data_IF_193565464540
#
_entry.id   IF_193565464540
#
_cell.length_a   1.000
_cell.length_b   1.000
_cell.length_c   1.000
_cell.angle_alpha   90.00
_cell.angle_beta   90.00
_cell.angle_gamma   90.00
#
_symmetry.space_group_name_H-M   'P 1'
#
loop_
_entity.id
_entity.type
_entity.pdbx_description
1 polymer ?
#
# COMPACT_ATOMS: atom_id res chain seq x y z
N UNK A 1 -6.06 -9.41 44.16
CA UNK A 1 -6.71 -8.92 42.74
C UNK A 1 -5.41 -9.86 42.11
N UNK A 2 -5.20 -10.64 41.09
CA UNK A 2 -4.03 -11.19 40.43
C UNK A 2 -4.25 -10.57 38.69
N UNK A 3 -3.14 -9.84 38.91
CA UNK A 3 -3.46 -9.19 37.35
C UNK A 3 -3.10 -10.34 36.46
N UNK A 4 -4.67 -10.66 35.73
CA UNK A 4 -4.82 -11.47 34.89
C UNK A 4 -4.04 -10.78 33.26
N UNK A 5 -2.80 -11.99 33.31
CA UNK A 5 -1.46 -11.87 32.28
C UNK A 5 -2.03 -11.03 30.82
N UNK A 6 -2.11 -9.62 30.83
CA UNK A 6 -2.66 -8.66 30.16
C UNK A 6 -1.98 -9.05 28.59
N UNK A 7 -0.59 -10.01 28.79
CA UNK A 7 -0.13 -10.04 27.22
C UNK A 7 -0.29 -10.70 26.44
N UNK A 8 -1.69 -11.68 26.32
CA UNK A 8 -2.12 -12.45 25.80
C UNK A 8 -3.36 -11.79 24.68
N UNK A 9 -3.16 -10.18 24.28
CA UNK A 9 -4.23 -9.43 23.85
C UNK A 9 -3.69 -9.76 22.37
N UNK A 10 -4.12 -10.84 21.16
CA UNK A 10 -3.98 -10.93 20.24
C UNK A 10 -4.00 -9.67 18.92
N UNK A 11 -3.10 -9.80 17.63
CA UNK A 11 -3.03 -8.92 16.81
C UNK A 11 -3.58 -7.71 16.58
N UNK A 12 -5.21 -7.88 16.87
CA UNK A 12 -6.00 -6.73 16.77
C UNK A 12 -5.74 -5.91 17.84
N UNK A 13 -5.56 -6.46 19.27
CA UNK A 13 -5.01 -5.20 20.21
C UNK A 13 -4.56 -4.69 20.07
N UNK A 14 -3.17 -5.19 19.51
CA UNK A 14 -1.71 -4.33 19.22
C UNK A 14 -2.23 -3.65 18.06
N UNK A 15 -2.70 -4.06 16.83
CA UNK A 15 -2.92 -2.62 15.79
C UNK A 15 -3.35 -1.56 16.66
N UNK A 16 -4.83 -1.99 17.28
CA UNK A 16 -5.95 -0.43 17.80
C UNK A 16 -4.76 0.30 18.82
N UNK A 17 -3.64 -0.61 19.41
CA UNK A 17 -2.62 0.44 20.26
C UNK A 17 -1.66 1.24 19.33
N UNK A 18 -1.29 0.41 18.18
CA UNK A 18 -0.21 0.85 17.35
C UNK A 18 -1.03 2.41 16.19
N UNK A 19 -2.56 2.33 16.28
CA UNK A 19 -3.00 3.29 16.18
C UNK A 19 -3.51 4.25 16.72
N UNK A 20 -3.67 4.18 18.06
CA UNK A 20 -3.78 5.22 19.29
C UNK A 20 -2.54 6.25 19.44
N UNK A 21 -1.37 5.28 19.13
CA UNK A 21 -0.31 6.10 19.17
C UNK A 21 0.07 6.66 18.07
N UNK A 22 -0.25 6.23 16.91
CA UNK A 22 -0.32 6.58 15.76
C UNK A 22 -1.13 8.12 15.71
N UNK A 23 -2.22 7.90 15.76
CA UNK A 23 -2.99 9.39 15.60
C UNK A 23 -2.86 10.80 16.71
N UNK A 24 -2.32 10.00 17.85
CA UNK A 24 -2.10 10.81 18.90
C UNK A 24 -0.60 11.83 18.84
N UNK A 25 0.21 10.87 18.15
CA UNK A 25 1.59 11.74 17.79
C UNK A 25 1.48 12.94 17.84
N UNK A 26 2.27 13.84 18.59
CA UNK A 26 2.27 15.45 18.83
C UNK A 26 1.71 16.36 19.34
N UNK A 27 0.43 14.93 19.85
CA UNK A 27 -0.55 15.89 21.01
C UNK A 27 0.30 15.82 22.63
N UNK A 28 -0.19 16.89 23.21
CA UNK A 28 0.35 16.93 24.17
C UNK A 28 -0.08 15.74 25.61
N UNK A 29 1.01 15.50 25.93
CA UNK A 29 1.25 14.30 26.43
C UNK A 29 -0.12 13.78 27.65
N UNK A 30 -1.13 15.16 28.16
CA UNK A 30 -2.10 14.75 28.94
C UNK A 30 -3.23 13.87 27.77
N UNK A 31 -3.24 14.69 26.96
CA UNK A 31 -4.26 14.20 25.73
C UNK A 31 -4.27 12.98 24.91
N UNK A 32 -2.47 12.54 25.23
CA UNK A 32 -2.17 11.10 24.57
C UNK A 32 -2.39 9.83 25.47
N UNK A 33 -2.19 10.13 26.93
CA UNK A 33 -2.20 9.37 27.88
C UNK A 33 -3.76 9.10 28.33
N UNK A 34 -4.96 10.12 28.31
CA UNK A 34 -6.01 10.10 28.68
C UNK A 34 -6.77 9.10 27.51
N UNK A 35 -5.94 8.96 26.26
CA UNK A 35 -6.84 8.53 25.65
C UNK A 35 -6.24 6.91 24.77
N UNK A 36 -4.57 6.77 25.29
CA UNK A 36 -4.39 5.46 25.54
C UNK A 36 -5.57 4.73 26.50
N UNK A 37 -5.47 5.34 27.51
CA UNK A 37 -6.05 4.64 29.21
C UNK A 37 -7.92 4.63 28.54
N UNK A 38 -8.47 5.38 27.97
CA UNK A 38 -9.95 5.02 27.28
C UNK A 38 -9.43 3.82 26.72
N UNK A 39 -9.21 3.60 25.45
CA UNK A 39 -8.67 2.53 24.51
C UNK A 39 -8.29 1.52 24.76
N UNK A 40 -7.25 1.59 26.00
CA UNK A 40 -6.83 0.27 26.68
C UNK A 40 -8.30 0.00 27.62
N UNK A 41 -9.08 0.51 28.81
CA UNK A 41 -10.46 -0.03 29.12
C UNK A 41 -11.26 -0.81 28.03
N UNK A 42 -11.27 0.17 27.42
CA UNK A 42 -12.60 -0.24 25.85
C UNK A 42 -12.12 -1.86 25.53
N UNK A 43 -10.89 -1.72 25.17
CA UNK A 43 -10.27 -3.37 24.67
C UNK A 43 -10.29 -4.43 25.84
N UNK A 44 -10.39 -3.84 26.96
CA UNK A 44 -10.36 -5.21 28.35
C UNK A 44 -11.70 -5.28 28.40
N UNK A 45 -13.18 -3.99 28.55
CA UNK A 45 -14.34 -4.33 28.81
C UNK A 45 -14.67 -5.25 27.20
N UNK A 46 -14.48 -5.36 25.91
CA UNK A 46 -14.85 -6.08 25.16
C UNK A 46 -14.23 -7.41 25.73
N UNK A 47 -13.34 -7.33 25.70
CA UNK A 47 -12.41 -8.76 25.96
C UNK A 47 -13.28 -9.35 27.03
N UNK A 48 -13.56 -9.01 27.95
CA UNK A 48 -13.87 -9.52 29.50
C UNK A 48 -15.58 -10.03 28.30
N UNK A 49 -16.56 -8.88 28.28
CA UNK A 49 -18.01 -9.17 27.86
C UNK A 49 -17.62 -10.33 27.08
N UNK A 50 -16.62 -10.44 25.96
CA UNK A 50 -16.69 -11.76 25.53
C UNK A 50 -16.05 -12.80 26.03
N UNK A 51 -15.48 -13.02 26.81
CA UNK A 51 -14.35 -13.93 27.92
C UNK A 51 -16.32 -14.77 28.54
N UNK A 52 -16.65 -13.87 28.97
CA UNK A 52 -17.88 -14.36 29.52
C UNK A 52 -19.12 -15.19 28.82
N UNK A 53 -19.33 -14.79 27.30
CA UNK A 53 -19.74 -15.13 26.46
C UNK A 53 -19.38 -16.64 25.80
N UNK A 54 -18.47 -17.05 26.03
CA UNK A 54 -17.58 -18.03 25.68
C UNK A 54 -16.89 -17.74 23.69
N UNK A 55 -16.82 -16.74 23.59
CA UNK A 55 -16.87 -16.75 21.57
C UNK A 55 -15.49 -16.88 21.39
N UNK A 56 -15.50 -17.34 20.50
CA UNK A 56 -14.31 -17.85 19.63
C UNK A 56 -13.22 -16.90 19.44
N UNK A 57 -12.09 -16.51 20.02
CA UNK A 57 -11.04 -15.81 19.85
C UNK A 57 -10.95 -15.25 18.10
N UNK A 58 -11.27 -15.79 17.55
CA UNK A 58 -11.05 -15.66 15.41
C UNK A 58 -11.69 -14.03 15.50
N UNK A 59 -13.44 -15.00 16.24
CA UNK A 59 -14.26 -13.77 16.34
C UNK A 59 -14.23 -12.37 17.07
N UNK A 60 -13.52 -12.47 18.67
CA UNK A 60 -13.39 -11.50 18.76
C UNK A 60 -12.30 -10.98 18.37
N UNK A 61 -11.26 -11.04 17.95
CA UNK A 61 -9.90 -10.16 16.65
C UNK A 61 -11.07 -9.36 15.61
N UNK A 62 -11.70 -10.74 14.84
CA UNK A 62 -12.55 -9.95 13.80
C UNK A 62 -13.29 -8.30 14.28
N UNK A 63 -13.93 -8.81 15.58
CA UNK A 63 -15.18 -7.46 15.98
C UNK A 63 -14.26 -6.15 16.22
N UNK A 64 -12.90 -6.72 17.39
CA UNK A 64 -12.28 -5.70 17.82
C UNK A 64 -11.33 -4.90 16.38
N UNK A 65 -10.71 -5.30 15.12
CA UNK A 65 -10.61 -4.90 13.84
C UNK A 65 -11.69 -4.23 13.27
N UNK A 66 -12.63 -4.69 13.04
CA UNK A 66 -13.95 -4.20 12.75
C UNK A 66 -14.34 -2.83 13.07
N UNK A 67 -14.52 -2.99 14.71
CA UNK A 67 -15.11 -1.52 15.61
C UNK A 67 -13.51 -0.46 15.49
N UNK A 68 -12.52 -1.08 15.47
CA UNK A 68 -11.66 0.24 15.15
C UNK A 68 -11.43 0.36 13.66
N UNK A 69 -11.60 0.05 12.43
CA UNK A 69 -11.54 0.53 11.68
C UNK A 69 -12.68 1.52 11.23
N UNK A 70 -13.84 1.67 11.46
CA UNK A 70 -15.14 2.43 11.91
C UNK A 70 -14.72 3.59 12.60
N UNK A 71 -13.46 3.10 13.95
CA UNK A 71 -13.34 4.34 14.95
C UNK A 71 -12.41 5.03 14.19
N UNK A 72 -11.26 4.38 13.36
CA UNK A 72 -10.24 5.49 12.84
C UNK A 72 -11.42 6.94 12.32
N UNK A 73 -11.83 6.72 11.33
CA UNK A 73 -12.52 8.40 11.09
C UNK A 73 -12.80 9.13 12.46
N UNK A 74 -13.47 8.71 13.06
CA UNK A 74 -13.99 9.10 14.29
C UNK A 74 -12.91 9.98 15.04
N UNK A 75 -11.55 8.86 15.10
CA UNK A 75 -10.32 9.14 16.26
C UNK A 75 -9.29 10.47 15.07
N UNK A 76 -9.36 10.62 13.85
CA UNK A 76 -9.32 11.15 13.10
C UNK A 76 -9.97 12.89 12.82
N UNK A 77 -11.49 12.42 12.94
CA UNK A 77 -12.24 13.83 13.50
C UNK A 77 -12.11 14.51 14.89
N UNK A 78 -12.24 13.43 15.87
CA UNK A 78 -12.14 14.04 16.78
C UNK A 78 -10.34 14.95 17.46
N UNK A 79 -9.13 14.76 16.34
CA UNK A 79 -8.35 15.05 16.19
C UNK A 79 -8.03 16.54 15.67
N UNK A 80 -9.30 16.82 14.40
CA UNK A 80 -9.88 17.75 13.91
C UNK A 80 -10.19 18.59 15.11
N UNK A 81 -10.89 18.31 15.73
CA UNK A 81 -11.59 19.00 16.51
C UNK A 81 -10.82 19.86 17.68
N UNK A 82 -9.88 18.41 18.28
CA UNK A 82 -9.25 19.28 19.42
C UNK A 82 -7.36 20.03 18.85
N UNK A 83 -7.22 20.12 18.01
CA UNK A 83 -6.34 20.88 17.63
C UNK A 83 -6.64 21.87 16.26
N UNK A 84 -8.38 21.49 16.26
CA UNK A 84 -8.87 22.60 14.76
C UNK A 84 -7.88 22.33 13.58
N UNK A 85 -8.55 23.44 12.29
CA UNK A 85 -8.27 23.44 11.44
C UNK A 85 -6.98 23.31 10.93
N UNK A 86 -5.77 23.53 12.12
CA UNK A 86 -4.02 23.73 11.66
C UNK A 86 -3.91 22.33 12.28
N UNK A 87 -3.99 21.35 12.40
CA UNK A 87 -3.54 20.14 12.48
C UNK A 87 -2.42 19.70 12.17
N UNK A 88 -1.04 20.21 12.62
CA UNK A 88 0.42 19.84 12.79
C UNK A 88 0.44 18.42 13.09
N UNK A 89 -0.05 17.38 12.38
CA UNK A 89 0.17 16.26 12.56
C UNK A 89 2.04 16.34 12.57
N UNK A 90 3.19 16.03 13.26
CA UNK A 90 4.28 15.48 13.43
C UNK A 90 4.36 14.35 13.18
N UNK A 91 3.46 13.61 12.07
CA UNK A 91 4.18 12.22 11.66
C UNK A 91 5.84 12.62 11.28
N UNK A 92 6.48 11.65 11.36
CA UNK A 92 7.73 11.15 10.69
C UNK A 92 7.23 11.01 9.28
N UNK A 93 6.72 12.24 8.52
CA UNK A 93 6.24 12.00 7.33
C UNK A 93 7.29 10.97 6.23
N UNK A 94 8.54 10.91 6.41
CA UNK A 94 9.61 10.14 6.05
C UNK A 94 8.98 8.72 6.45
N UNK A 95 9.03 8.27 7.64
CA UNK A 95 8.73 6.93 7.95
C UNK A 95 7.21 6.45 7.50
N UNK A 96 6.07 7.43 7.81
CA UNK A 96 5.09 6.54 6.54
C UNK A 96 5.25 6.62 4.97
N UNK A 97 5.55 7.75 4.26
CA UNK A 97 6.46 7.55 2.94
C UNK A 97 6.91 6.42 3.20
N UNK A 98 8.03 5.59 3.87
CA UNK A 98 8.96 4.65 3.68
C UNK A 98 7.84 3.44 4.20
N UNK A 99 6.89 3.44 5.04
CA UNK A 99 5.99 1.96 5.46
C UNK A 99 5.89 1.92 3.79
N UNK A 100 4.87 2.68 3.40
CA UNK A 100 3.84 3.33 2.16
C UNK A 100 4.85 2.42 0.82
N UNK A 101 5.96 3.14 1.07
CA UNK A 101 7.29 2.93 -0.42
C UNK A 101 7.25 0.94 -0.23
N UNK A 102 7.29 0.29 1.26
CA UNK A 102 7.35 -1.33 1.09
C UNK A 102 6.27 -1.72 0.94
N UNK A 103 5.03 -1.18 1.21
CA UNK A 103 3.97 -1.84 0.95
C UNK A 103 3.34 -1.44 -1.25
N UNK A 104 3.84 -0.81 -1.57
CA UNK A 104 4.23 -0.96 -2.98
C UNK A 104 5.26 -1.89 -3.66
N UNK A 105 5.93 -2.25 -2.66
CA UNK A 105 6.82 -3.72 -2.88
C UNK A 105 6.02 -4.75 -2.76
N UNK A 106 5.15 -4.67 -1.77
CA UNK A 106 4.37 -6.47 -2.00
C UNK A 106 3.49 -5.80 -2.97
N UNK A 107 2.84 -4.58 -3.20
CA UNK A 107 1.38 -4.63 -4.11
C UNK A 107 2.01 -5.10 -5.39
N UNK A 108 3.22 -4.55 -5.78
CA UNK A 108 4.13 -5.19 -7.07
C UNK A 108 4.43 -6.70 -6.70
N UNK A 109 4.70 -7.33 -6.43
CA UNK A 109 4.67 -8.32 -6.26
C UNK A 109 3.63 -9.46 -6.10
N UNK A 110 2.86 -8.99 -5.69
CA UNK A 110 1.08 -9.54 -5.70
C UNK A 110 0.63 -9.97 -7.03
N UNK A 111 1.11 -8.15 -7.52
CA UNK A 111 -0.08 -8.05 -9.02
C UNK A 111 0.69 -9.21 -9.81
N UNK A 112 2.39 -9.01 -9.68
CA UNK A 112 3.98 -10.00 -10.52
C UNK A 112 3.05 -11.79 -10.66
N UNK A 113 2.48 -12.07 -9.51
CA UNK A 113 2.69 -13.10 -8.86
C UNK A 113 1.55 -13.92 -9.67
N UNK A 114 0.12 -13.25 -10.08
CA UNK A 114 -0.89 -13.50 -10.73
C UNK A 114 -0.58 -13.52 -12.03
N UNK A 115 0.17 -13.15 -13.09
CA UNK A 115 0.76 -13.03 -14.29
C UNK A 115 1.09 -15.14 -14.86
N UNK A 116 1.22 -15.64 -13.44
CA UNK A 116 1.14 -17.25 -13.93
C UNK A 116 0.53 -17.47 -15.13
N UNK A 117 -0.54 -16.82 -15.71
CA UNK A 117 -0.97 -17.43 -16.91
C UNK A 117 -0.75 -17.68 -18.23
N UNK A 118 -0.33 -18.58 -18.87
CA UNK A 118 -0.23 -19.32 -19.56
C UNK A 118 -0.86 -19.00 -20.98
N UNK A 119 -1.76 -17.98 -20.81
CA UNK A 119 -2.83 -17.75 -22.23
C UNK A 119 -2.34 -17.85 -23.56
N UNK A 120 -1.15 -18.29 -23.73
CA UNK A 120 -0.15 -18.81 -25.08
C UNK A 120 -0.63 -20.04 -25.30
N UNK A 121 -0.32 -21.08 -24.10
CA UNK A 121 -0.56 -22.58 -24.45
C UNK A 121 -1.65 -23.05 -25.13
N UNK A 122 -1.58 -24.06 -26.25
CA UNK A 122 -2.36 -24.67 -26.44
C UNK A 122 -3.15 -25.80 -25.48
N UNK A 123 -4.62 -25.01 -25.31
CA UNK A 123 -5.27 -26.15 -24.16
C UNK A 123 -5.49 -24.79 -22.85
N UNK A 124 -5.97 -23.64 -23.33
CA UNK A 124 -6.81 -22.93 -22.32
C UNK A 124 -7.87 -23.64 -21.35
N UNK A 125 -8.53 -24.91 -22.02
CA UNK A 125 -9.22 -25.33 -21.52
C UNK A 125 -8.12 -25.95 -19.80
N UNK A 126 -7.31 -26.25 -20.42
CA UNK A 126 -6.63 -27.10 -18.93
C UNK A 126 -6.22 -25.99 -17.87
N UNK A 127 -6.24 -25.02 -18.59
CA UNK A 127 -5.56 -23.39 -17.24
C UNK A 127 -6.69 -23.48 -16.92
N UNK A 128 -8.28 -23.03 -17.73
CA UNK A 128 -9.23 -23.32 -16.54
C UNK A 128 -9.86 -24.19 -15.48
N UNK A 129 -9.16 -25.67 -16.03
CA UNK A 129 -9.35 -26.46 -15.21
C UNK A 129 -7.95 -26.21 -13.64
N UNK A 130 -7.60 -25.26 -14.02
CA UNK A 130 -6.11 -24.90 -12.68
C UNK A 130 -6.75 -23.95 -12.13
N UNK A 131 -7.71 -22.85 -12.72
CA UNK A 131 -8.14 -22.34 -12.01
C UNK A 131 -9.36 -22.45 -11.12
N UNK A 132 -10.19 -23.66 -11.90
CA UNK A 132 -11.39 -24.37 -10.80
C UNK A 132 -10.74 -25.05 -9.46
N UNK A 133 -9.67 -25.16 -9.93
CA UNK A 133 -9.14 -26.13 -8.94
C UNK A 133 -7.94 -25.60 -7.40
N UNK A 134 -7.82 -23.80 -7.72
CA UNK A 134 -7.76 -23.07 -6.52
C UNK A 134 -8.57 -22.98 -5.73
N UNK A 135 -8.81 -22.73 -4.61
CA UNK A 135 -9.34 -23.32 -3.73
C UNK A 135 -10.07 -21.51 -3.53
N UNK A 136 -11.39 -21.60 -3.47
CA UNK A 136 -12.14 -20.31 -3.07
C UNK A 136 -11.45 -19.00 -1.58
N UNK A 137 -10.78 -19.88 -0.95
CA UNK A 137 -10.55 -18.88 0.24
C UNK A 137 -8.86 -18.24 -0.94
N UNK A 138 -8.57 -18.96 -1.51
CA UNK A 138 -7.20 -18.03 -1.72
C UNK A 138 -7.57 -17.27 -3.15
N UNK A 139 -8.65 -17.38 -3.47
CA UNK A 139 -8.79 -16.17 -4.69
C UNK A 139 -9.38 -14.77 -3.85
N UNK A 140 -9.72 -15.56 -2.66
CA UNK A 140 -10.71 -14.05 -2.10
C UNK A 140 -9.52 -13.23 -1.23
N UNK A 141 -8.41 -14.18 -0.57
CA UNK A 141 -7.32 -13.60 0.21
C UNK A 141 -6.26 -12.82 -1.20
N UNK A 142 -6.23 -13.67 -2.32
CA UNK A 142 -5.65 -12.54 -3.20
C UNK A 142 -6.47 -11.40 -4.03
N UNK A 143 -7.74 -11.40 -3.88
CA UNK A 143 -8.69 -10.34 -3.98
C UNK A 143 -8.74 -9.38 -3.22
N UNK A 144 -8.58 -9.72 -1.88
CA UNK A 144 -8.54 -8.58 -0.71
C UNK A 144 -7.05 -8.06 -0.54
N UNK A 145 -5.95 -8.83 -1.00
CA UNK A 145 -4.53 -8.47 -0.95
C UNK A 145 -4.36 -6.97 -2.31
N UNK A 146 -4.86 -7.81 -3.27
CA UNK A 146 -5.33 -6.58 -4.54
C UNK A 146 -5.94 -5.27 -3.90
N UNK A 147 -7.27 -5.62 -4.14
CA UNK A 147 -7.65 -4.48 -3.42
C UNK A 147 -7.34 -3.57 -1.76
N UNK A 148 -7.05 -3.81 -0.86
CA UNK A 148 -5.71 -3.75 0.01
C UNK A 148 -4.99 -3.35 -0.58
N UNK A 149 -4.33 -2.93 -1.76
CA UNK A 149 -2.72 -2.58 -1.99
C UNK A 149 -3.46 -1.54 -3.47
N UNK A 150 -4.63 -1.48 -3.54
CA UNK A 150 -5.12 -0.38 -4.77
C UNK A 150 -5.25 1.11 -3.60
N UNK A 151 -6.27 0.48 -2.61
CA UNK A 151 -6.55 1.07 -2.00
C UNK A 151 -5.54 2.09 -0.63
N UNK A 152 -4.10 1.61 -0.63
CA UNK A 152 -2.94 1.73 -0.12
C UNK A 152 -2.81 2.72 -1.20
N UNK A 153 -2.59 2.74 -2.07
CA UNK A 153 -2.14 3.19 -3.62
C UNK A 153 -2.52 4.75 -3.50
N UNK A 154 -3.90 4.65 -3.03
CA UNK A 154 -4.67 6.08 -3.48
C UNK A 154 -4.48 6.75 -2.30
N UNK A 155 -4.33 6.39 -0.94
CA UNK A 155 -4.51 6.66 0.27
C UNK A 155 -2.82 7.70 0.43
N UNK A 156 -1.70 6.30 -0.29
CA UNK A 156 -0.24 7.24 -0.38
C UNK A 156 -0.32 8.41 -1.22
N UNK A 157 -1.08 8.33 -2.74
CA UNK A 157 -1.49 9.16 -3.41
C UNK A 157 -1.60 10.72 -2.65
N UNK A 158 -2.54 10.70 -2.37
CA UNK A 158 -3.11 11.82 -1.19
C UNK A 158 -2.04 12.14 -0.39
N UNK A 159 -1.19 11.24 0.87
CA UNK A 159 -0.14 12.13 1.44
C UNK A 159 0.76 12.97 0.73
N UNK A 160 1.35 11.91 -0.32
CA UNK A 160 2.40 12.40 -1.35
C UNK A 160 1.99 13.62 -2.04
N UNK A 161 1.10 13.73 -2.34
CA UNK A 161 0.63 14.81 -2.91
C UNK A 161 0.09 16.41 -1.66
N UNK A 162 -0.14 16.14 -0.60
CA UNK A 162 -0.17 17.22 0.47
C UNK A 162 1.23 17.74 0.86
N UNK A 163 2.15 17.12 1.04
CA UNK A 163 3.85 17.11 1.70
C UNK A 163 4.47 17.55 0.13
N UNK A 164 4.35 16.72 -0.87
CA UNK A 164 5.14 17.70 -1.96
C UNK A 164 4.14 19.26 -2.46
N UNK A 165 3.26 19.21 -2.50
CA UNK A 165 2.58 20.15 -3.32
C UNK A 165 3.31 21.59 -3.29
N UNK A 166 3.67 21.78 -1.60
CA UNK A 166 4.33 23.25 -1.19
C UNK A 166 5.78 23.19 -1.76
N UNK A 167 6.48 21.77 -2.22
CA UNK A 167 7.66 21.93 -2.22
C UNK A 167 8.14 21.79 -3.44
N UNK A 168 7.35 20.94 -4.74
CA UNK A 168 7.67 20.50 -5.93
C UNK A 168 6.39 20.06 -6.63
N UNK A 169 5.24 21.39 -6.73
CA UNK A 169 3.87 20.98 -7.18
C UNK A 169 3.87 19.85 -8.08
N UNK A 170 4.45 20.27 -8.95
CA UNK A 170 4.78 19.68 -10.38
C UNK A 170 4.80 18.56 -10.07
N UNK A 171 5.85 18.14 -9.48
CA UNK A 171 6.34 16.64 -9.41
C UNK A 171 5.08 15.66 -8.22
N UNK A 172 4.70 16.38 -7.31
CA UNK A 172 3.77 16.02 -6.38
C UNK A 172 2.43 15.88 -6.80
N UNK A 173 1.88 16.38 -8.25
CA UNK A 173 0.59 16.08 -9.12
C UNK A 173 1.05 14.97 -9.91
N UNK A 174 2.28 15.23 -10.52
CA UNK A 174 2.52 13.29 -11.32
C UNK A 174 2.43 12.35 -10.94
N UNK A 175 3.33 12.44 -9.31
CA UNK A 175 3.02 11.37 -8.80
C UNK A 175 2.08 10.84 -8.04
N UNK A 176 1.43 11.64 -7.83
CA UNK A 176 0.08 11.46 -7.05
C UNK A 176 -1.06 10.92 -8.19
N UNK A 177 -1.13 11.09 -9.40
CA UNK A 177 -1.98 11.04 -10.26
C UNK A 177 -1.65 9.37 -10.57
N UNK A 178 -0.64 9.20 -11.10
CA UNK A 178 -0.07 8.07 -11.52
C UNK A 178 0.29 6.91 -10.64
N UNK A 179 0.35 7.42 -9.19
CA UNK A 179 0.16 6.27 -7.89
C UNK A 179 -1.36 6.12 -7.51
N UNK A 180 -2.45 7.23 -7.85
CA UNK A 180 -3.97 6.81 -7.68
C UNK A 180 -4.30 5.96 -9.15
N UNK A 181 -4.13 6.33 -10.49
CA UNK A 181 -4.22 5.94 -11.01
C UNK A 181 -3.60 3.94 -11.46
N UNK A 182 -2.56 4.11 -10.25
CA UNK A 182 -2.37 2.20 -10.41
C UNK A 182 -3.10 1.43 -9.54
N UNK A 183 -3.61 2.36 -8.37
CA UNK A 183 -4.84 2.13 -7.42
C UNK A 183 -6.05 1.34 -7.79
N UNK A 184 -6.36 2.50 -8.66
CA UNK A 184 -7.61 2.14 -9.52
C UNK A 184 -7.01 0.14 -10.51
N UNK A 185 -6.51 0.93 -10.72
CA UNK A 185 -5.64 -0.01 -12.14
C UNK A 185 -6.05 -1.75 -11.47
N UNK A 186 -5.14 -1.73 -9.85
CA UNK A 186 -4.87 -2.88 -9.80
C UNK A 186 -6.18 -3.24 -8.79
N UNK A 187 -7.22 -2.60 -8.73
CA UNK A 187 -8.59 -2.57 -7.90
C UNK A 187 -9.33 -3.54 -9.19
N UNK A 188 -9.38 -2.62 -10.33
CA UNK A 188 -10.16 -3.13 -11.97
C UNK A 188 -9.47 -4.63 -11.91
N UNK A 189 -8.39 -4.93 -12.23
CA UNK A 189 -7.49 -6.12 -12.02
C UNK A 189 -8.43 -7.27 -11.39
N UNK A 190 -8.35 -6.51 -10.22
CA UNK A 190 -8.70 -7.78 -9.02
C UNK A 190 -9.97 -8.15 -8.99
N UNK A 191 -11.22 -7.18 -10.09
CA UNK A 191 -12.48 -7.54 -10.44
C UNK A 191 -12.88 -8.52 -11.11
N UNK A 192 -11.85 -8.33 -12.54
CA UNK A 192 -11.76 -8.80 -13.42
C UNK A 192 -11.18 -10.41 -12.84
N UNK A 193 -10.04 -10.77 -12.07
CA UNK A 193 -10.31 -11.70 -11.45
C UNK A 193 -10.72 -12.69 -11.20
N UNK A 194 -11.45 -11.78 -10.31
CA UNK A 194 -12.45 -12.71 -9.62
C UNK A 194 -13.72 -12.64 -10.61
N UNK A 195 -14.27 -12.49 -11.29
CA UNK A 195 -15.22 -12.75 -12.68
C UNK A 195 -14.63 -13.81 -13.24
N UNK A 196 -13.13 -13.83 -13.73
CA UNK A 196 -12.68 -14.91 -14.60
C UNK A 196 -12.75 -16.34 -13.55
N UNK A 197 -12.30 -16.25 -12.29
CA UNK A 197 -12.48 -17.48 -11.36
C UNK A 197 -13.95 -17.62 -11.65
N UNK A 198 -15.00 -16.98 -10.99
CA UNK A 198 -16.35 -17.15 -11.04
C UNK A 198 -16.67 -17.92 -12.56
N UNK A 199 -16.13 -17.54 -13.75
CA UNK A 199 -16.50 -18.33 -14.91
C UNK A 199 -15.66 -19.62 -14.98
N UNK A 200 -14.36 -19.89 -14.38
CA UNK A 200 -14.16 -21.03 -14.05
C UNK A 200 -14.74 -22.08 -13.73
N UNK A 201 -15.10 -21.83 -12.41
CA UNK A 201 -15.93 -22.27 -11.52
C UNK A 201 -17.09 -22.94 -12.03
N UNK A 202 -18.10 -21.73 -13.05
CA UNK A 202 -19.00 -22.09 -13.74
C UNK A 202 -18.95 -23.15 -14.82
N UNK A 203 -18.08 -22.96 -15.41
CA UNK A 203 -17.36 -23.80 -16.55
C UNK A 203 -17.17 -25.55 -15.89
N UNK A 204 -16.59 -25.71 -14.95
CA UNK A 204 -16.28 -26.58 -14.24
C UNK A 204 -18.05 -27.27 -14.01
N UNK A 205 -18.57 -26.64 -13.13
CA UNK A 205 -20.02 -27.03 -13.13
C UNK A 205 -20.49 -27.55 -14.24
N UNK A 206 -20.79 -27.04 -14.98
CA UNK A 206 -21.84 -26.57 -15.96
C UNK A 206 -21.91 -27.90 -17.32
N UNK A 207 -20.91 -29.07 -17.12
CA UNK A 207 -20.25 -29.44 -17.99
C UNK A 207 -19.34 -28.95 -19.44
N UNK A 208 -18.69 -27.91 -18.85
CA UNK A 208 -17.35 -27.17 -20.00
C UNK A 208 -18.28 -26.49 -20.77
N UNK A 209 -19.25 -25.79 -20.89
CA UNK A 209 -19.84 -25.44 -22.03
C UNK A 209 -18.83 -24.23 -23.06
N UNK A 210 -18.84 -24.05 -23.82
CA UNK A 210 -17.99 -23.69 -25.00
C UNK A 210 -17.95 -21.67 -24.60
N UNK A 211 -19.60 -21.42 -24.22
CA UNK A 211 -19.75 -20.28 -23.79
C UNK A 211 -19.00 -19.42 -22.67
N UNK A 212 -18.86 -19.84 -21.40
CA UNK A 212 -18.25 -19.56 -20.27
C UNK A 212 -16.77 -19.71 -20.74
N UNK A 213 -16.07 -20.67 -21.27
CA UNK A 213 -14.48 -20.67 -21.92
C UNK A 213 -14.45 -20.19 -23.05
N UNK A 214 -15.28 -19.52 -23.85
CA UNK A 214 -14.76 -17.64 -24.23
C UNK A 214 -15.09 -16.71 -23.34
N UNK A 215 -16.12 -16.54 -22.51
CA UNK A 215 -15.77 -15.86 -22.05
C UNK A 215 -14.62 -15.46 -20.80
N UNK A 216 -14.26 -16.09 -19.99
CA UNK A 216 -13.32 -16.42 -19.38
C UNK A 216 -11.98 -16.54 -20.02
N UNK A 217 -11.78 -16.95 -21.23
CA UNK A 217 -10.81 -16.63 -21.98
C UNK A 217 -10.43 -14.99 -22.29
N UNK A 218 -11.52 -14.51 -22.55
CA UNK A 218 -11.86 -13.01 -22.76
C UNK A 218 -11.46 -11.96 -21.39
N UNK A 219 -11.87 -12.48 -20.20
CA UNK A 219 -11.48 -11.71 -19.02
C UNK A 219 -9.54 -12.22 -18.68
N UNK A 220 -9.58 -12.94 -19.12
CA UNK A 220 -7.85 -13.40 -18.94
C UNK A 220 -6.89 -12.43 -20.05
N UNK A 221 -7.35 -13.01 -20.96
CA UNK A 221 -6.92 -11.77 -21.94
C UNK A 221 -6.93 -10.38 -21.63
N UNK A 222 -7.55 -10.03 -21.02
CA UNK A 222 -7.18 -8.46 -20.38
C UNK A 222 -6.41 -8.52 -18.99
N UNK A 223 -6.53 -9.42 -18.51
CA UNK A 223 -5.53 -9.36 -17.32
C UNK A 223 -4.49 -8.75 -17.77
N UNK A 224 -3.45 -9.19 -18.73
CA UNK A 224 -1.81 -8.86 -19.13
C UNK A 224 -1.81 -7.40 -19.60
N UNK A 225 -3.01 -6.84 -20.28
CA UNK A 225 -2.83 -5.46 -20.34
C UNK A 225 -3.26 -4.43 -19.29
N UNK A 226 -3.90 -5.06 -18.07
CA UNK A 226 -4.29 -4.53 -17.20
C UNK A 226 -2.83 -4.36 -16.02
N UNK A 227 -2.07 -5.57 -16.24
CA UNK A 227 -0.81 -5.41 -15.55
C UNK A 227 0.31 -4.45 -15.96
N UNK A 228 -0.15 -4.23 -17.43
CA UNK A 228 1.09 -3.50 -18.22
C UNK A 228 0.82 -2.31 -17.84
N UNK A 229 -0.44 -1.84 -17.65
CA UNK A 229 -0.68 -0.76 -17.30
C UNK A 229 -0.59 0.04 -15.51
N UNK A 230 -0.86 -1.37 -14.90
CA UNK A 230 -0.39 -1.06 -13.47
C UNK A 230 1.31 -0.88 -13.00
N UNK A 231 2.05 -1.78 -14.00
CA UNK A 231 3.16 -1.72 -14.08
C UNK A 231 3.76 0.17 -14.50
N UNK A 232 3.51 0.05 -15.58
CA UNK A 232 4.11 1.38 -16.33
C UNK A 232 3.46 3.02 -14.96
N UNK A 233 2.52 2.56 -14.78
CA UNK A 233 2.21 4.21 -13.82
C UNK A 233 2.91 3.63 -12.25
N UNK A 234 3.21 2.30 -11.61
CA UNK A 234 3.44 2.40 -10.73
C UNK A 234 5.15 3.03 -11.06
N UNK A 235 5.39 2.42 -11.80
CA UNK A 235 7.19 2.85 -12.48
C UNK A 235 7.38 4.12 -12.39
N UNK A 236 6.29 4.83 -13.47
CA UNK A 236 6.39 6.36 -13.42
C UNK A 236 6.39 7.16 -12.39
N UNK A 237 5.29 6.37 -11.30
CA UNK A 237 4.82 7.16 -9.58
C UNK A 237 6.39 7.24 -8.76
N UNK A 238 6.88 6.10 -9.02
CA UNK A 238 8.58 5.96 -8.85
C UNK A 238 9.66 7.14 -9.03
N UNK A 239 9.63 7.01 -10.44
CA UNK A 239 10.53 7.81 -11.15
C UNK A 239 10.28 9.02 -10.53
N UNK A 240 8.86 9.54 -10.88
CA UNK A 240 8.73 11.37 -9.94
C UNK A 240 9.22 11.22 -8.69
N UNK A 241 8.90 10.27 -7.86
CA UNK A 241 9.09 10.44 -6.59
C UNK A 241 10.32 10.31 -6.29
N UNK A 242 11.16 9.82 -7.06
CA UNK A 242 12.76 9.81 -7.03
C UNK A 242 13.36 10.91 -7.37
N UNK A 243 12.72 11.45 -8.21
CA UNK A 243 13.35 12.84 -8.87
C UNK A 243 12.92 13.98 -7.77
N UNK A 244 11.90 13.63 -7.04
CA UNK A 244 10.77 14.72 -5.69
C UNK A 244 12.27 14.22 -4.52
N UNK A 245 12.28 13.34 -4.43
CA UNK A 245 13.37 12.89 -3.10
C UNK A 245 14.80 13.62 -3.64
N UNK A 246 15.39 13.30 -4.34
CA UNK A 246 16.80 13.88 -5.01
C UNK A 246 16.49 15.57 -5.04
N UNK A 247 15.66 15.78 -5.44
CA UNK A 247 15.64 17.35 -5.05
C UNK A 247 15.61 17.94 -3.93
N UNK A 248 14.81 17.51 -3.01
CA UNK A 248 14.78 17.63 -1.92
C UNK A 248 15.96 17.39 -0.94
N UNK A 249 16.59 16.34 -1.00
CA UNK A 249 17.91 15.82 -0.91
C UNK A 249 17.15 15.09 0.38
N UNK A 250 16.17 14.51 0.40
CA UNK A 250 15.46 13.70 1.29
C UNK A 250 16.18 12.19 1.74
N UNK A 251 16.81 11.75 0.74
CA UNK A 251 17.91 10.62 0.52
C UNK A 251 19.19 10.92 0.38
N UNK A 252 20.36 10.35 0.62
CA UNK A 252 22.08 10.14 0.63
C UNK A 252 22.18 9.87 -0.91
N UNK A 253 22.93 10.78 -1.51
CA UNK A 253 23.51 10.36 -2.99
C UNK A 253 23.85 9.42 -2.55
N UNK A 254 24.22 7.81 -3.10
CA UNK A 254 23.88 7.92 -4.52
C UNK A 254 22.37 6.94 -4.81
N UNK A 255 21.44 7.21 -4.14
CA UNK A 255 20.78 5.88 -3.86
C UNK A 255 19.50 6.72 -5.23
N UNK A 256 18.98 7.93 -5.42
CA UNK A 256 18.04 8.41 -6.22
C UNK A 256 18.70 7.91 -7.75
N UNK A 257 20.11 7.94 -8.04
CA UNK A 257 20.20 7.49 -9.74
C UNK A 257 20.12 6.35 -9.84
N UNK A 258 20.36 5.18 -8.82
CA UNK A 258 19.94 4.16 -9.13
C UNK A 258 18.10 3.80 -9.15
N UNK A 259 17.54 4.75 -8.71
CA UNK A 259 16.02 4.90 -8.94
C UNK A 259 15.67 5.85 -10.46
N UNK A 260 16.04 6.62 -10.61
CA UNK A 260 15.66 7.24 -12.25
C UNK A 260 16.55 6.31 -13.10
N UNK A 261 17.57 5.22 -12.92
CA UNK A 261 18.19 4.44 -13.81
C UNK A 261 17.19 2.95 -13.99
N UNK A 262 16.61 2.47 -12.96
CA UNK A 262 15.75 1.46 -12.93
C UNK A 262 14.52 1.74 -13.60
N UNK A 263 13.82 3.09 -13.26
CA UNK A 263 12.83 3.36 -13.59
C UNK A 263 12.70 3.79 -15.54
N UNK A 264 13.85 4.65 -15.71
CA UNK A 264 14.15 4.86 -17.08
C UNK A 264 14.49 3.28 -18.05
N UNK A 265 14.94 2.29 -17.39
CA UNK A 265 15.21 0.74 -17.86
C UNK A 265 13.95 0.52 -17.91
N UNK A 266 12.42 0.24 -17.15
CA UNK A 266 11.58 0.18 -16.98
C UNK A 266 10.46 0.37 -18.25
N UNK A 267 11.10 1.73 -17.84
CA UNK A 267 9.75 2.60 -19.12
C UNK A 267 10.57 2.38 -20.64
N UNK A 268 12.02 2.31 -21.02
CA UNK A 268 12.72 1.46 -22.26
C UNK A 268 12.22 0.60 -22.11
N UNK A 269 12.14 -0.65 -21.57
CA UNK A 269 11.48 -2.36 -22.18
C UNK A 269 10.36 -2.37 -21.95
N UNK A 270 9.39 -1.11 -21.20
CA UNK A 270 8.30 -1.44 -21.53
C UNK A 270 7.90 -0.95 -23.44
N UNK A 271 8.56 -0.04 -23.95
CA UNK A 271 8.49 0.48 -25.58
C UNK A 271 8.95 -0.67 -26.13
N UNK A 272 9.79 -1.69 -25.71
CA UNK A 272 10.17 -2.69 -26.50
C UNK A 272 9.03 -4.36 -26.39
N UNK A 273 8.18 -3.96 -25.31
CA UNK A 273 7.63 -5.12 -25.15
C UNK A 273 6.08 -5.09 -25.60
N UNK A 274 6.09 -3.81 -26.69
CA UNK A 274 5.02 -3.83 -27.32
C UNK A 274 5.48 -4.62 -28.86
N UNK A 275 6.68 -4.24 -28.84
CA UNK A 275 7.19 -4.81 -30.63
C UNK A 275 7.79 -6.09 -30.67
N UNK A 276 7.84 -7.33 -29.53
CA UNK A 276 7.51 -8.71 -29.68
C UNK A 276 8.44 -9.48 -28.75
N UNK A 277 8.15 -9.94 -27.40
CA UNK A 277 8.71 -10.47 -26.68
C UNK A 277 9.97 -11.45 -27.08
N UNK A 278 11.31 -11.12 -27.10
CA UNK A 278 12.55 -11.85 -27.11
C UNK A 278 12.82 -12.25 -25.95
N UNK A 279 13.38 -13.20 -25.70
CA UNK A 279 13.75 -13.74 -24.25
C UNK A 279 15.08 -12.92 -23.32
N UNK A 280 15.92 -12.22 -24.52
CA UNK A 280 16.81 -10.84 -23.55
C UNK A 280 16.25 -9.83 -23.18
N UNK A 281 14.74 -9.82 -23.15
CA UNK A 281 13.58 -8.61 -23.18
C UNK A 281 13.19 -9.25 -21.74
N UNK A 282 12.94 -10.75 -21.79
CA UNK A 282 12.61 -10.84 -20.21
C UNK A 282 13.61 -10.63 -18.77
N UNK A 283 15.02 -10.70 -19.53
CA UNK A 283 15.72 -10.54 -18.35
C UNK A 283 16.21 -8.85 -18.03
N UNK A 284 15.95 -8.26 -19.02
CA UNK A 284 16.28 -6.70 -19.32
C UNK A 284 14.55 -6.39 -17.84
N UNK A 285 14.04 -6.39 -18.09
CA UNK A 285 13.03 -6.52 -17.44
C UNK A 285 12.49 -6.93 -16.18
N UNK A 286 12.82 -8.14 -15.98
CA UNK A 286 13.17 -8.89 -14.84
C UNK A 286 14.27 -8.24 -13.56
N UNK A 287 15.46 -7.47 -14.37
CA UNK A 287 16.81 -7.14 -14.23
C UNK A 287 16.19 -5.39 -13.64
N UNK A 288 15.64 -4.72 -14.18
CA UNK A 288 14.92 -3.49 -14.13
C UNK A 288 13.84 -3.44 -12.61
N UNK A 289 13.09 -4.34 -12.75
CA UNK A 289 12.19 -4.63 -11.68
C UNK A 289 12.82 -5.15 -10.48
N UNK A 290 13.90 -6.17 -10.39
CA UNK A 290 15.05 -6.07 -8.88
C UNK A 290 15.88 -4.79 -8.90
N UNK A 291 16.12 -4.54 -9.48
CA UNK A 291 16.32 -2.63 -9.18
C UNK A 291 15.59 -1.97 -8.66
N UNK A 292 14.69 -1.53 -9.29
CA UNK A 292 13.52 -1.02 -8.71
C UNK A 292 12.94 -1.51 -7.14
N UNK A 293 12.53 -2.20 -7.02
CA UNK A 293 12.70 -3.04 -5.62
C UNK A 293 13.49 -2.94 -4.95
N UNK A 294 14.61 -2.87 -5.04
CA UNK A 294 15.99 -2.81 -4.27
C UNK A 294 16.22 -1.47 -3.68
N UNK A 295 16.04 -0.66 -4.43
CA UNK A 295 15.94 1.03 -4.81
C UNK A 295 14.28 1.26 -3.64
N UNK A 296 13.46 0.66 -3.95
CA UNK A 296 12.14 0.85 -2.77
C UNK A 296 12.39 0.31 -1.42
N UNK A 297 12.97 -0.50 -1.14
CA UNK A 297 13.29 -1.16 0.00
C UNK A 297 14.58 -0.29 0.82
N UNK A 298 15.75 0.07 -0.08
CA UNK A 298 16.60 0.47 1.08
C UNK A 298 15.71 2.14 1.08
N UNK A 299 15.38 2.96 0.25
CA UNK A 299 14.60 4.31 0.06
C UNK A 299 13.19 4.39 1.13
N UNK A 300 12.60 3.19 1.32
CA UNK A 300 11.68 2.58 2.54
C UNK A 300 12.04 2.74 3.82
N UNK A 301 13.25 1.58 3.81
CA UNK A 301 14.22 1.69 4.78
C UNK A 301 14.81 2.56 5.76
N UNK A 302 15.41 3.36 4.75
CA UNK A 302 16.13 4.79 5.32
C UNK A 302 14.87 5.78 5.71
N UNK A 303 14.12 6.36 5.11
CA UNK A 303 12.96 7.04 5.36
C UNK A 303 12.31 6.49 7.03
N UNK A 304 12.19 5.30 6.56
CA UNK A 304 11.91 4.35 7.81
C UNK A 304 12.19 4.41 9.34
N UNK A 305 13.55 4.16 9.18
CA UNK A 305 14.94 4.64 10.50
C UNK A 305 14.83 5.86 10.51
N UNK A 306 14.61 6.64 9.96
CA UNK A 306 15.06 8.04 10.01
C UNK A 306 16.66 8.67 9.99
N UNK A 307 16.93 8.93 8.81
CA UNK A 307 17.76 9.64 8.53
C UNK A 307 17.82 11.09 9.23
N UNK A 308 18.65 11.70 10.10
CA UNK A 308 18.27 12.70 10.74
C UNK A 308 19.02 13.74 9.56
N UNK A 309 17.62 14.45 9.21
CA UNK A 309 18.08 15.68 8.15
C UNK A 309 18.44 16.60 8.95
N UNK A 310 19.96 16.73 8.79
CA UNK A 310 20.19 18.14 9.65
C UNK A 310 19.56 19.44 9.08
N UNK A 311 18.81 19.80 10.34
CA UNK A 311 18.12 21.32 10.43
C UNK A 311 19.24 22.24 9.15
N UNK A 312 18.50 22.59 7.80
CA UNK A 312 19.08 23.24 7.31
C UNK A 312 19.10 24.63 7.78
N UNK A 313 20.51 25.35 7.52
CA UNK A 313 21.47 26.53 8.08
C UNK A 313 20.25 27.45 7.36
N UNK A 314 19.71 27.50 6.25
CA UNK A 314 18.87 28.09 5.68
C UNK A 314 17.24 29.19 6.24
N UNK A 315 17.47 28.56 8.09
CA UNK A 315 16.14 29.42 8.55
C UNK A 315 16.62 29.65 10.19
N UNK A 316 18.14 30.23 10.20
CA UNK A 316 18.10 30.85 11.10
C UNK A 316 17.48 32.31 10.27
N UNK A 317 16.12 32.63 11.58
CA UNK A 317 15.70 33.67 11.20
C UNK A 317 16.63 34.65 11.95
N UNK A 318 17.03 35.76 11.29
CA UNK A 318 17.66 36.75 11.61
C UNK A 318 17.57 37.20 13.24
N UNK A 319 18.60 36.87 13.97
CA UNK A 319 17.98 37.31 15.25
C UNK A 319 17.59 38.30 15.56
N UNK A 320 16.13 38.34 16.23
CA UNK A 320 14.97 39.38 16.06
C UNK A 320 15.72 40.41 16.68
N UNK A 321 15.60 41.40 16.17
CA UNK A 321 15.96 42.86 16.61
C UNK A 321 16.32 43.28 17.71
N UNK A 322 17.30 42.43 18.99
CA UNK A 322 17.36 43.32 19.99
C UNK A 322 17.06 44.44 19.86
N UNK A 323 15.29 44.98 20.77
CA UNK A 323 15.05 46.35 21.12
C UNK A 323 16.38 47.23 21.45
N UNK A 324 16.38 47.69 20.52
CA UNK A 324 17.29 49.55 20.91
C UNK A 324 16.96 49.86 22.62
N UNK A 325 17.96 49.80 23.48
CA UNK A 325 18.17 50.39 24.34
C UNK A 325 18.62 51.62 24.19
#
# INVERSE_FOLDING_TARGET
>A
MSAIPYRQQGFAASAVRAWVRFYTLGLPEEHRERRSFQIESDLWEHWRDRAESQSPPLLLSWETTDRALRGMAADILWRFQLEGPKVRIHVPIERLAGAFVLLLILATFLSLSANGYDTGREGFADELERLASIKGWQTDVYTLLQVGAGLGMILSAAVFFLQLRERAPATAVVAAFLMASAGILTMVSASVYLSAADLADQWAADGRTESSLTAARALTLMLFPLSMAIFVTLAGAMYTLAVAATRLELVKHPLPWLAAGSATLSLATLGALVTQFETAEWLLVSAAMVSMLVWMASTGLQLLIGGRVKPSKAGALPDAISPAS
#
